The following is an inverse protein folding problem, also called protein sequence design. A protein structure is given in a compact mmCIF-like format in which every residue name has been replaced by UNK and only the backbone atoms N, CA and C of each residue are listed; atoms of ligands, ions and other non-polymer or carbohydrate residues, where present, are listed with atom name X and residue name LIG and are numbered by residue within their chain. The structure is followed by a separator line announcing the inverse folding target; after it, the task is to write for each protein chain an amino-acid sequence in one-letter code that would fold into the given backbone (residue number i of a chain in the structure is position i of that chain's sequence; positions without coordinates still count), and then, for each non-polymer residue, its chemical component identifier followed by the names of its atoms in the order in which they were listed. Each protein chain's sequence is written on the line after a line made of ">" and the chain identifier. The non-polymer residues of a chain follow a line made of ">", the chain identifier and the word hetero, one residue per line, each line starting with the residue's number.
data_IF_610261107974
#
_entry.id   IF_610261107974
#
_cell.length_a   1.000
_cell.length_b   1.000
_cell.length_c   1.000
_cell.angle_alpha   90.00
_cell.angle_beta   90.00
_cell.angle_gamma   90.00
#
_symmetry.space_group_name_H-M   'P 1'
#
loop_
_entity.id
_entity.type
_entity.pdbx_description
1 polymer ?
#
# COMPACT_ATOMS: atom_id res chain seq x y z
N UNK A 1 -9.04 -67.32 -11.19
CA UNK A 1 -10.31 -67.18 -10.79
C UNK A 1 -10.40 -65.78 -9.80
N UNK A 2 -10.46 -64.45 -10.17
CA UNK A 2 -11.21 -63.62 -9.89
C UNK A 2 -11.89 -63.68 -8.81
N UNK A 3 -11.34 -62.68 -7.40
CA UNK A 3 -11.99 -61.69 -7.85
C UNK A 3 -11.49 -60.23 -7.07
N UNK A 4 -11.18 -59.17 -8.02
CA UNK A 4 -10.77 -57.33 -7.58
C UNK A 4 -11.76 -57.07 -7.40
N UNK A 5 -12.34 -56.27 -6.24
CA UNK A 5 -12.91 -55.16 -6.86
C UNK A 5 -12.88 -54.31 -5.49
N UNK A 6 -12.08 -53.48 -5.13
CA UNK A 6 -11.88 -52.16 -3.82
C UNK A 6 -12.67 -51.59 -3.28
N UNK A 7 -13.72 -51.37 -2.19
CA UNK A 7 -14.69 -50.83 -2.42
C UNK A 7 -14.68 -48.84 -3.14
N UNK A 8 -16.10 -48.73 -2.93
CA UNK A 8 -16.73 -47.63 -3.18
C UNK A 8 -16.43 -46.26 -2.78
N UNK A 9 -15.86 -44.90 -3.49
CA UNK A 9 -15.68 -43.69 -2.82
C UNK A 9 -17.01 -43.18 -2.14
N UNK A 10 -16.74 -42.91 -0.99
CA UNK A 10 -17.87 -41.89 -0.69
C UNK A 10 -16.95 -40.73 0.08
N UNK A 11 -16.64 -39.43 -0.58
CA UNK A 11 -16.12 -38.42 -0.03
C UNK A 11 -17.31 -37.55 0.68
N UNK A 12 -17.39 -36.98 2.10
CA UNK A 12 -18.24 -36.48 2.91
C UNK A 12 -17.95 -35.02 3.46
N UNK A 13 -18.18 -33.84 2.53
CA UNK A 13 -17.61 -32.63 3.06
C UNK A 13 -18.38 -32.49 4.12
N UNK A 14 -17.74 -31.71 5.29
CA UNK A 14 -18.95 -31.28 6.13
C UNK A 14 -18.38 -29.91 6.83
N UNK A 15 -19.43 -29.32 7.15
CA UNK A 15 -19.73 -27.70 6.28
C UNK A 15 -19.40 -27.19 8.13
N UNK A 16 -17.93 -26.00 7.83
CA UNK A 16 -17.74 -25.15 8.86
C UNK A 16 -18.79 -24.81 9.53
N UNK A 17 -18.66 -24.45 11.18
CA UNK A 17 -19.63 -23.63 11.95
C UNK A 17 -19.13 -22.88 12.22
N UNK A 18 -20.06 -21.98 12.21
CA UNK A 18 -19.57 -20.16 12.84
C UNK A 18 -19.70 -19.94 14.47
N UNK A 19 -18.58 -20.37 15.07
CA UNK A 19 -18.53 -20.06 16.45
C UNK A 19 -19.04 -18.27 16.86
N UNK A 20 -20.01 -17.85 17.11
CA UNK A 20 -20.98 -16.90 17.84
C UNK A 20 -21.18 -17.22 19.38
N UNK A 21 -20.59 -16.34 19.56
CA UNK A 21 -20.38 -16.42 21.44
C UNK A 21 -20.29 -14.82 22.21
N UNK A 22 -21.29 -14.10 22.94
CA UNK A 22 -21.25 -13.15 23.37
C UNK A 22 -21.29 -13.79 24.73
N UNK A 23 -20.42 -13.12 25.47
CA UNK A 23 -20.79 -13.47 27.03
C UNK A 23 -20.66 -12.06 27.54
N UNK A 24 -21.58 -11.38 28.53
CA UNK A 24 -20.76 -9.98 29.59
C UNK A 24 -21.03 -10.20 30.70
N UNK A 25 -19.94 -9.71 31.18
CA UNK A 25 -19.74 -9.52 33.19
C UNK A 25 -18.71 -7.89 33.19
N UNK A 26 -20.10 -7.53 33.54
CA UNK A 26 -20.10 -6.03 34.48
C UNK A 26 -19.42 -6.63 36.16
N UNK A 27 -18.58 -5.77 36.31
CA UNK A 27 -18.48 -4.73 37.14
C UNK A 27 -17.30 -4.34 37.46
N UNK A 28 -17.06 -3.16 37.54
CA UNK A 28 -16.35 -2.02 38.72
C UNK A 28 -15.56 -2.37 40.17
N UNK A 29 -14.12 -1.18 39.93
CA UNK A 29 -14.25 0.09 39.84
C UNK A 29 -13.20 0.57 40.25
N UNK A 30 -12.30 1.93 39.48
CA UNK A 30 -11.34 2.92 40.08
C UNK A 30 -9.88 2.38 40.51
N UNK A 31 -9.29 3.28 39.88
CA UNK A 31 -8.50 4.16 40.17
C UNK A 31 -7.45 4.95 38.91
N UNK A 32 -7.15 6.66 39.38
CA UNK A 32 -6.65 7.66 38.69
C UNK A 32 -6.13 7.54 37.19
N UNK A 33 -6.83 8.07 36.86
CA UNK A 33 -6.08 9.63 36.04
C UNK A 33 -4.60 9.13 35.26
N UNK A 34 -4.84 8.97 33.84
CA UNK A 34 -3.70 9.32 32.89
C UNK A 34 -4.71 9.51 31.36
N UNK A 35 -5.03 10.85 31.44
CA UNK A 35 -6.24 11.60 30.10
C UNK A 35 -4.57 11.53 28.99
N UNK A 36 -4.10 9.94 28.69
CA UNK A 36 -3.07 10.15 27.54
C UNK A 36 -3.98 10.12 26.31
N UNK A 37 -4.00 11.38 26.15
CA UNK A 37 -4.59 11.40 25.09
C UNK A 37 -3.83 10.75 23.92
N UNK A 38 -4.82 9.18 23.19
CA UNK A 38 -4.24 8.65 22.09
C UNK A 38 -3.81 9.84 20.86
N UNK A 39 -3.04 10.41 20.85
CA UNK A 39 -2.63 10.91 19.77
C UNK A 39 -2.47 9.26 18.76
N UNK A 40 -3.30 9.33 18.08
CA UNK A 40 -3.46 7.75 17.19
C UNK A 40 -1.90 8.82 16.59
N UNK A 41 -0.87 8.08 16.56
CA UNK A 41 0.55 8.18 15.58
C UNK A 41 -0.63 7.85 13.91
N UNK A 42 -0.41 8.55 13.55
CA UNK A 42 -1.21 7.73 11.79
C UNK A 42 0.18 7.97 11.70
N UNK A 43 0.15 6.27 11.19
CA UNK A 43 0.85 5.75 10.71
C UNK A 43 1.62 6.27 9.12
N UNK A 44 2.86 6.46 8.59
CA UNK A 44 2.68 7.01 7.49
C UNK A 44 2.37 5.79 6.48
N UNK A 45 1.53 6.14 5.44
CA UNK A 45 0.50 4.98 4.16
C UNK A 45 1.53 5.00 3.39
N UNK A 46 2.80 5.66 2.99
CA UNK A 46 3.96 5.84 2.19
C UNK A 46 4.52 3.86 2.13
N UNK A 47 3.61 3.50 0.71
CA UNK A 47 4.81 1.51 0.33
C UNK A 47 5.64 2.38 -0.85
N UNK A 48 6.80 1.42 -0.24
CA UNK A 48 8.01 1.43 -1.12
C UNK A 48 7.87 0.05 -2.45
N UNK A 49 8.26 0.32 -3.55
CA UNK A 49 8.59 -1.14 -4.24
C UNK A 49 9.11 -0.56 -5.64
N UNK A 50 8.98 -1.99 -6.20
CA UNK A 50 10.15 -1.58 -7.84
C UNK A 50 8.51 -2.13 -8.62
N UNK A 51 8.14 -1.33 -9.47
CA UNK A 51 7.15 -1.38 -10.75
C UNK A 51 7.48 -2.80 -11.76
N UNK A 52 6.49 -3.20 -12.00
CA UNK A 52 6.84 -4.40 -13.10
C UNK A 52 6.05 -3.89 -13.85
N UNK A 53 5.77 -4.66 -15.00
CA UNK A 53 4.46 -4.66 -16.31
C UNK A 53 3.29 -3.81 -15.62
N UNK A 54 3.03 -2.37 -16.67
CA UNK A 54 1.91 -2.02 -16.53
C UNK A 54 1.16 -1.49 -18.02
N UNK A 55 -0.32 -0.95 -18.28
CA UNK A 55 -0.46 -0.32 -19.40
C UNK A 55 -0.64 0.71 -19.09
N UNK A 56 -1.18 1.56 -20.25
CA UNK A 56 -1.66 3.27 -20.18
C UNK A 56 -1.91 3.95 -18.95
N UNK A 57 -3.13 3.36 -18.68
CA UNK A 57 -3.81 3.59 -17.60
C UNK A 57 -3.84 3.34 -15.96
N UNK A 58 -2.99 1.81 -16.17
CA UNK A 58 -2.71 1.13 -15.23
C UNK A 58 -1.31 1.25 -14.72
N UNK A 59 -0.94 0.85 -13.68
CA UNK A 59 0.53 0.75 -12.78
C UNK A 59 0.36 -0.61 -12.10
N UNK A 60 1.76 -1.22 -11.71
CA UNK A 60 2.08 -2.48 -11.02
C UNK A 60 2.87 -2.16 -10.43
N UNK A 61 2.46 -2.23 -9.01
CA UNK A 61 3.97 -2.01 -8.14
C UNK A 61 4.39 -3.50 -7.36
N UNK A 62 5.03 -3.83 -7.35
CA UNK A 62 5.82 -5.38 -6.01
C UNK A 62 6.44 -4.56 -5.39
N UNK A 63 5.80 -4.43 -4.08
CA UNK A 63 5.79 -3.71 -2.65
C UNK A 63 7.06 -4.33 -1.86
N UNK A 64 7.83 -3.59 -1.56
CA UNK A 64 9.21 -4.44 -0.85
C UNK A 64 8.85 -5.34 0.31
N UNK A 65 7.09 -5.28 0.98
CA UNK A 65 6.49 -6.24 1.69
C UNK A 65 6.07 -7.92 1.19
N UNK A 66 6.23 -7.53 0.05
CA UNK A 66 5.87 -9.25 -0.82
C UNK A 66 4.54 -8.76 -1.93
N UNK A 67 3.85 -7.62 -1.47
CA UNK A 67 2.69 -8.15 -2.30
C UNK A 67 2.70 -6.96 -3.44
N UNK A 68 1.43 -7.53 -4.39
CA UNK A 68 1.64 -6.65 -5.79
C UNK A 68 0.48 -6.25 -5.83
N UNK A 69 0.95 -5.12 -5.77
CA UNK A 69 -0.13 -3.89 -6.18
C UNK A 69 -0.96 -3.39 -7.87
N UNK A 70 -1.96 -3.84 -8.22
CA UNK A 70 -2.67 -3.78 -9.24
C UNK A 70 -3.26 -2.18 -9.24
N UNK A 71 -3.02 -1.17 -10.02
CA UNK A 71 -3.55 0.57 -9.60
C UNK A 71 -3.91 0.82 -11.25
N UNK A 72 -5.29 1.89 -11.06
CA UNK A 72 -5.48 2.80 -11.49
C UNK A 72 -4.90 3.82 -11.91
N UNK A 73 -4.83 4.71 -12.72
CA UNK A 73 -3.69 5.80 -12.69
C UNK A 73 -5.12 6.63 -12.45
N UNK A 74 -6.03 6.94 -12.67
CA UNK A 74 -7.61 7.81 -12.25
C UNK A 74 -8.53 7.29 -11.21
N UNK A 75 -8.50 7.77 -10.04
CA UNK A 75 -9.58 6.99 -9.03
C UNK A 75 -10.79 7.55 -9.21
N UNK A 76 -12.03 6.52 -8.54
CA UNK A 76 -13.53 6.43 -9.05
C UNK A 76 -13.80 7.68 -9.17
N UNK A 77 -13.53 8.77 -8.30
CA UNK A 77 -14.11 10.14 -8.54
C UNK A 77 -13.65 10.99 -9.96
N UNK A 78 -13.05 10.37 -10.88
CA UNK A 78 -12.73 10.15 -12.24
C UNK A 78 -11.17 11.61 -11.92
N UNK A 79 -10.60 11.98 -10.84
CA UNK A 79 -9.45 12.43 -10.32
C UNK A 79 -8.01 11.58 -10.83
N UNK A 80 -7.36 11.84 -11.47
CA UNK A 80 -5.82 11.70 -11.67
C UNK A 80 -4.64 11.50 -10.81
N UNK A 81 -3.86 10.44 -10.19
CA UNK A 81 -3.19 10.34 -9.36
C UNK A 81 -1.99 11.62 -9.42
N UNK A 82 -1.10 11.98 -8.38
CA UNK A 82 -0.34 12.73 -8.57
C UNK A 82 1.24 11.92 -9.03
N UNK A 83 1.51 11.95 -10.02
CA UNK A 83 2.44 11.33 -10.72
C UNK A 83 3.68 11.77 -10.72
N UNK A 84 5.59 11.97 -10.24
CA UNK A 84 6.31 12.54 -9.84
C UNK A 84 7.26 11.80 -10.78
N UNK A 85 7.93 12.45 -12.06
CA UNK A 85 8.76 11.55 -12.74
C UNK A 85 8.24 10.86 -14.14
N UNK A 86 9.13 10.20 -14.82
CA UNK A 86 8.84 8.95 -15.56
C UNK A 86 8.14 7.79 -14.88
N UNK A 87 7.23 6.98 -15.71
CA UNK A 87 6.90 6.01 -15.73
C UNK A 87 7.46 4.52 -16.64
N UNK A 88 8.72 3.97 -16.30
CA UNK A 88 9.41 2.90 -16.42
C UNK A 88 8.99 1.60 -15.48
N UNK A 89 9.10 0.46 -16.16
CA UNK A 89 9.06 -0.81 -15.63
C UNK A 89 10.48 -1.13 -14.88
N UNK A 90 10.28 -1.90 -13.86
CA UNK A 90 11.47 -1.96 -13.42
C UNK A 90 12.57 -1.01 -12.12
N UNK A 91 11.82 -0.08 -12.39
CA UNK A 91 12.31 1.13 -11.26
C UNK A 91 11.53 1.10 -10.23
N UNK A 92 12.35 1.86 -9.06
CA UNK A 92 11.41 2.38 -7.53
C UNK A 92 10.77 3.39 -7.48
N UNK A 93 9.98 3.18 -6.78
CA UNK A 93 8.64 4.08 -6.39
C UNK A 93 8.51 4.26 -5.01
N UNK A 94 7.98 5.03 -4.66
CA UNK A 94 7.38 5.62 -3.45
C UNK A 94 5.72 6.13 -3.47
N UNK A 95 5.06 5.57 -3.20
CA UNK A 95 3.64 4.94 -3.69
C UNK A 95 2.40 5.29 -2.27
N UNK A 96 1.63 6.17 -2.31
CA UNK A 96 0.32 6.31 -1.29
C UNK A 96 -0.71 5.71 -2.53
N UNK A 97 -2.22 5.25 -1.74
CA UNK A 97 -3.39 4.64 -2.63
C UNK A 97 -4.31 5.52 -2.19
N UNK A 98 -5.44 5.30 -3.35
CA UNK A 98 -6.65 5.81 -3.12
C UNK A 98 -7.30 4.48 -2.91
N UNK A 99 -8.64 4.89 -2.86
CA UNK A 99 -9.75 3.88 -3.03
C UNK A 99 -10.00 2.50 -3.04
N UNK A 100 -9.24 2.34 -1.91
CA UNK A 100 -8.47 0.78 -0.97
C UNK A 100 -7.76 -0.09 -1.65
N UNK A 101 -6.64 1.11 -2.30
CA UNK A 101 -5.81 0.31 -2.29
C UNK A 101 -5.73 0.24 -4.47
N UNK A 102 -7.25 0.36 -4.58
CA UNK A 102 -7.30 0.87 -6.35
C UNK A 102 -6.60 1.55 -7.52
N UNK A 103 -6.46 2.56 -6.54
CA UNK A 103 -6.04 3.56 -7.59
C UNK A 103 -4.56 4.68 -7.10
N UNK A 104 -3.88 5.08 -8.03
CA UNK A 104 -2.62 5.87 -7.53
C UNK A 104 -2.97 7.12 -6.46
N UNK A 105 -2.57 7.06 -5.46
CA UNK A 105 -2.71 8.56 -4.90
C UNK A 105 -1.56 9.83 -5.16
N UNK A 106 -0.53 9.19 -4.86
CA UNK A 106 1.05 9.98 -5.03
C UNK A 106 1.80 8.90 -5.65
N UNK A 107 2.23 8.89 -6.86
CA UNK A 107 3.75 7.91 -7.29
C UNK A 107 5.02 8.74 -7.40
N UNK A 108 6.00 8.64 -6.29
CA UNK A 108 7.40 9.18 -6.85
C UNK A 108 8.28 8.14 -7.52
N UNK A 109 8.84 8.91 -8.70
CA UNK A 109 10.21 8.09 -9.31
C UNK A 109 11.13 7.90 -8.47
N UNK A 110 11.41 7.33 -7.37
CA UNK A 110 12.75 7.58 -6.13
C UNK A 110 14.08 6.88 -7.54
N UNK A 111 13.93 6.29 -8.36
CA UNK A 111 14.89 5.81 -9.08
C UNK A 111 15.58 7.42 -10.03
N UNK A 112 14.86 7.57 -10.44
CA UNK A 112 15.36 9.42 -10.85
C UNK A 112 15.10 10.38 -10.10
N UNK A 113 14.52 10.44 -8.59
CA UNK A 113 14.85 11.39 -7.53
C UNK A 113 16.43 11.04 -6.97
N UNK A 114 16.91 9.95 -7.15
CA UNK A 114 17.94 9.34 -6.47
C UNK A 114 19.35 9.61 -7.21
N UNK A 115 18.64 9.97 -8.46
CA UNK A 115 20.22 10.93 -9.56
C UNK A 115 20.42 12.14 -9.14
N UNK A 116 19.57 13.06 -8.40
CA UNK A 116 19.62 14.19 -7.55
C UNK A 116 20.11 14.16 -6.11
N UNK A 117 19.21 13.51 -5.80
CA UNK A 117 19.60 13.53 -4.27
C UNK A 117 19.47 11.97 -3.15
N UNK A 118 19.98 11.82 -2.78
CA UNK A 118 20.08 10.12 -1.80
C UNK A 118 19.57 11.12 -0.16
N UNK A 119 19.49 11.84 0.40
CA UNK A 119 19.33 12.60 1.23
C UNK A 119 17.72 12.86 1.50
N UNK A 120 16.94 11.67 1.34
CA UNK A 120 15.73 12.32 1.18
C UNK A 120 14.84 11.72 2.35
N UNK A 121 13.28 11.93 2.67
CA UNK A 121 12.20 11.04 3.21
C UNK A 121 11.12 10.93 2.48
N UNK A 122 10.20 10.18 2.42
CA UNK A 122 8.92 10.50 1.85
C UNK A 122 7.81 9.44 2.73
N UNK A 123 7.35 11.24 3.65
CA UNK A 123 6.60 10.40 4.25
C UNK A 123 4.48 10.92 3.96
N UNK A 124 3.48 10.04 3.78
CA UNK A 124 2.53 10.15 3.53
C UNK A 124 2.12 10.64 2.08
N UNK A 125 3.66 10.23 1.08
CA UNK A 125 3.77 10.81 -0.21
C UNK A 125 3.97 12.29 -0.40
N UNK A 126 4.77 12.82 0.72
CA UNK A 126 5.24 14.28 0.95
C UNK A 126 6.76 13.56 0.59
N UNK A 127 7.59 14.21 -0.18
CA UNK A 127 9.02 14.93 -0.13
C UNK A 127 9.60 15.55 0.82
N UNK A 128 10.45 14.86 1.76
CA UNK A 128 11.34 15.59 2.43
C UNK A 128 12.62 16.05 2.25
N UNK A 129 13.24 17.33 2.02
CA UNK A 129 14.42 17.51 2.12
C UNK A 129 15.11 18.24 2.43
N UNK A 130 16.21 17.80 3.85
CA UNK A 130 16.65 18.09 4.71
C UNK A 130 16.04 18.66 5.92
N UNK A 131 15.08 17.81 6.24
CA UNK A 131 14.00 18.19 7.35
C UNK A 131 12.69 18.83 6.86
N UNK A 132 12.84 19.74 5.89
CA UNK A 132 11.78 20.41 5.52
C UNK A 132 10.75 19.14 4.43
N UNK A 133 9.51 19.76 4.11
CA UNK A 133 8.53 19.19 3.26
C UNK A 133 8.36 19.85 2.25
N UNK A 134 8.60 19.56 1.12
CA UNK A 134 8.54 19.80 -0.31
C UNK A 134 7.60 19.69 -1.01
N UNK A 135 7.15 20.37 -2.11
CA UNK A 135 6.71 20.69 -3.08
C UNK A 135 7.12 20.27 -4.54
N UNK A 136 7.14 18.90 -4.66
CA UNK A 136 7.47 18.69 -6.07
C UNK A 136 6.69 19.22 -7.33
N UNK A 137 7.67 19.98 -8.01
CA UNK A 137 6.73 20.61 -9.03
C UNK A 137 7.45 20.06 -10.69
N UNK A 138 8.44 19.26 -10.47
CA UNK A 138 9.09 18.49 -11.60
C UNK A 138 10.18 18.17 -11.32
N UNK A 139 9.92 16.65 -11.48
CA UNK A 139 10.95 15.30 -11.61
C UNK A 139 11.42 14.69 -13.02
N UNK A 140 12.64 14.93 -13.43
CA UNK A 140 13.35 14.24 -14.54
C UNK A 140 14.58 13.90 -14.46
N UNK A 141 15.39 13.03 -15.44
CA UNK A 141 16.36 12.54 -14.63
C UNK A 141 17.72 13.30 -15.09
N UNK A 142 17.05 14.75 -15.38
CA UNK A 142 18.08 15.93 -15.70
C UNK A 142 18.24 16.91 -14.24
N UNK A 143 16.62 17.22 -13.90
CA UNK A 143 16.31 18.27 -13.23
C UNK A 143 15.11 17.86 -11.66
N UNK A 144 16.11 18.27 -10.38
CA UNK A 144 14.48 18.05 -9.55
C UNK A 144 14.54 19.55 -9.80
N UNK A 145 13.15 19.95 -9.12
CA UNK A 145 12.56 21.25 -9.59
C UNK A 145 11.42 21.09 -7.91
N UNK A 146 11.50 21.82 -7.18
CA UNK A 146 10.71 21.81 -5.84
C UNK A 146 10.39 23.76 -5.19
N UNK A 147 9.27 23.50 -4.58
CA UNK A 147 8.57 24.96 -4.24
C UNK A 147 9.12 24.51 -2.66
#
# INVERSE_FOLDING_TARGET
>A
MKQFWIGVTAILLVLTACKGGNKPVQATTEKADIDSTLTEQVKDSTIYGTSEEFGMSTFTLIADEGDTLFLTRTAEDGTDGKIYGDLKEGERYALTTRDNREAIGVLINLTQLEKHTKDYKVCNGQLILHGDTVEIEKLTDKELKTK
#
